data_IF_472722195224
#
_entry.id   IF_472722195224
#
_cell.length_a   1.000
_cell.length_b   1.000
_cell.length_c   1.000
_cell.angle_alpha   90.00
_cell.angle_beta   90.00
_cell.angle_gamma   90.00
#
_symmetry.space_group_name_H-M   'P 1'
#
loop_
_entity.id
_entity.type
_entity.pdbx_description
1 polymer ?
#
# COMPACT_ATOMS: atom_id res chain seq x y z
N UNK A 1 13.45 -7.25 -8.06
CA UNK A 1 14.11 -6.51 -8.23
C UNK A 1 14.07 -5.78 -7.01
N UNK A 2 14.03 -5.80 -5.90
CA UNK A 2 13.84 -4.49 -4.72
C UNK A 2 14.69 -3.69 -5.03
N UNK A 3 13.56 -2.80 -4.10
CA UNK A 3 13.79 -0.85 -4.58
C UNK A 3 14.00 -0.20 -3.31
N UNK A 4 14.92 0.66 -3.20
CA UNK A 4 15.01 1.38 -2.20
C UNK A 4 14.59 2.57 -1.71
N UNK A 5 13.74 3.18 -0.92
CA UNK A 5 13.49 4.94 -1.15
C UNK A 5 13.65 5.42 0.23
N UNK A 6 14.47 6.57 0.11
CA UNK A 6 14.79 7.05 1.38
C UNK A 6 14.71 6.06 2.71
N UNK A 7 15.56 5.14 2.38
CA UNK A 7 16.09 4.43 3.50
C UNK A 7 15.31 2.48 3.81
N UNK A 8 14.21 2.86 3.19
CA UNK A 8 12.72 1.76 3.33
C UNK A 8 13.09 1.25 2.28
N UNK A 9 12.97 -0.18 2.23
CA UNK A 9 12.87 -1.52 1.30
C UNK A 9 11.82 -1.54 0.74
N UNK A 10 11.37 -1.80 -0.56
CA UNK A 10 10.41 -1.94 -1.27
C UNK A 10 10.71 -3.31 -1.91
N UNK A 11 9.97 -4.23 -1.33
CA UNK A 11 10.53 -6.00 -1.86
C UNK A 11 10.09 -6.46 -3.41
N UNK A 12 11.03 -7.33 -3.69
CA UNK A 12 10.03 -7.69 -4.77
C UNK A 12 9.19 -8.25 -4.45
N UNK A 13 8.26 -8.68 -4.09
CA UNK A 13 7.11 -9.51 -3.95
C UNK A 13 6.14 -8.19 -3.29
N UNK A 14 6.20 -7.32 -3.05
CA UNK A 14 5.08 -6.01 -2.99
C UNK A 14 5.41 -5.68 -4.04
N UNK A 15 6.15 -5.60 -5.18
CA UNK A 15 6.09 -5.40 -6.46
C UNK A 15 5.54 -6.02 -7.77
N UNK A 16 5.66 -7.22 -7.29
CA UNK A 16 4.90 -8.09 -8.09
C UNK A 16 3.56 -8.43 -7.75
N UNK A 17 3.13 -8.24 -6.87
CA UNK A 17 1.89 -8.34 -5.88
C UNK A 17 0.87 -7.07 -6.47
N UNK A 18 1.56 -6.00 -6.55
CA UNK A 18 0.52 -4.47 -6.55
C UNK A 18 1.05 -4.67 -8.38
N UNK A 19 1.87 -5.27 -9.06
CA UNK A 19 1.68 -5.54 -10.66
C UNK A 19 1.10 -6.14 -10.71
N UNK A 20 0.41 -7.21 -10.07
CA UNK A 20 -0.83 -8.45 -10.50
C UNK A 20 -1.87 -7.37 -10.06
N UNK A 21 -2.11 -6.59 -9.11
CA UNK A 21 -3.46 -6.29 -9.06
C UNK A 21 -3.66 -5.41 -9.95
N UNK A 22 -2.80 -4.65 -10.60
CA UNK A 22 -2.79 -3.76 -12.10
C UNK A 22 -2.52 -4.34 -13.09
N UNK A 23 -2.27 -5.60 -13.54
CA UNK A 23 -2.42 -5.83 -15.13
C UNK A 23 -3.58 -6.00 -15.61
N UNK A 24 -4.25 -6.49 -15.05
CA UNK A 24 -6.26 -6.11 -16.13
C UNK A 24 -6.05 -4.88 -16.24
N UNK A 25 -6.05 -3.91 -15.65
CA UNK A 25 -6.04 -2.59 -15.92
C UNK A 25 -4.95 -1.81 -17.09
N UNK A 26 -4.02 -2.48 -16.55
CA UNK A 26 -2.92 -2.29 -17.54
C UNK A 26 -3.47 -2.47 -19.06
N UNK A 27 -4.14 -4.30 -19.20
CA UNK A 27 -4.06 -5.02 -20.33
C UNK A 27 -5.43 -4.18 -21.36
N UNK A 28 -6.40 -3.39 -20.52
CA UNK A 28 -7.43 -2.91 -21.01
C UNK A 28 -6.59 -1.12 -22.22
N UNK A 29 -5.43 -0.83 -21.61
CA UNK A 29 -5.06 0.16 -22.42
C UNK A 29 -3.59 -0.31 -23.03
N UNK A 30 -3.92 -1.67 -23.59
CA UNK A 30 -2.39 -2.23 -24.22
C UNK A 30 -3.27 -3.51 -24.79
N UNK A 31 -3.93 -3.09 -25.78
CA UNK A 31 -4.99 -4.22 -26.46
C UNK A 31 -4.23 -5.10 -27.74
N UNK A 32 -4.22 -6.37 -27.88
CA UNK A 32 -3.43 -7.22 -28.31
C UNK A 32 -2.02 -7.43 -28.32
N UNK A 33 -1.25 -6.58 -27.20
CA UNK A 33 -0.42 -7.12 -26.86
C UNK A 33 0.32 -8.56 -25.80
N UNK A 34 1.21 -9.37 -26.44
CA UNK A 34 1.66 -10.34 -25.77
C UNK A 34 1.45 -10.11 -23.83
N UNK A 35 1.42 -11.13 -23.22
CA UNK A 35 1.37 -11.26 -21.67
C UNK A 35 2.36 -10.62 -20.90
N UNK A 36 3.58 -10.97 -21.49
CA UNK A 36 4.60 -10.75 -21.25
C UNK A 36 4.83 -8.95 -20.88
N UNK A 37 4.41 -8.46 -22.48
CA UNK A 37 4.72 -7.03 -22.44
C UNK A 37 3.74 -6.47 -21.31
N UNK A 38 2.83 -6.52 -21.36
CA UNK A 38 1.82 -6.10 -20.41
C UNK A 38 2.35 -6.47 -19.00
N UNK A 39 2.48 -7.54 -18.63
CA UNK A 39 3.20 -7.91 -16.91
C UNK A 39 4.85 -6.78 -16.88
N UNK A 40 5.34 -6.64 -17.74
CA UNK A 40 6.42 -5.68 -17.89
C UNK A 40 6.22 -4.20 -17.52
N UNK A 41 4.77 -3.66 -18.20
CA UNK A 41 4.06 -2.73 -18.29
C UNK A 41 3.37 -2.23 -16.75
N UNK A 42 2.94 -3.39 -16.04
CA UNK A 42 2.32 -3.55 -14.83
C UNK A 42 3.38 -3.28 -13.58
N UNK A 43 4.64 -4.14 -14.20
CA UNK A 43 5.60 -4.19 -13.11
C UNK A 43 6.05 -2.65 -13.37
N UNK A 44 6.24 -1.92 -14.00
CA UNK A 44 6.96 -0.87 -13.60
C UNK A 44 5.69 0.23 -13.57
N UNK A 45 4.97 0.51 -13.76
CA UNK A 45 3.61 1.13 -12.89
C UNK A 45 2.84 0.90 -11.23
N UNK A 46 3.34 -0.33 -11.23
CA UNK A 46 3.79 -0.97 -9.80
C UNK A 46 4.73 -0.06 -9.10
N UNK A 47 5.81 0.03 -9.97
CA UNK A 47 7.15 0.16 -8.94
C UNK A 47 6.93 2.50 -9.03
N UNK A 48 6.27 2.64 -9.73
CA UNK A 48 6.38 3.97 -9.51
C UNK A 48 5.03 4.28 -8.56
N UNK A 49 3.68 3.47 -8.20
CA UNK A 49 3.50 3.96 -7.58
C UNK A 49 3.77 3.36 -5.80
N UNK A 50 4.87 2.57 -5.65
CA UNK A 50 5.10 2.02 -4.61
C UNK A 50 6.40 3.16 -4.14
N UNK A 51 6.73 3.59 -5.19
CA UNK A 51 7.54 5.40 -5.37
C UNK A 51 7.23 6.02 -4.54
N UNK A 52 6.15 6.51 -4.96
CA UNK A 52 4.97 7.96 -4.70
C UNK A 52 4.94 7.78 -3.57
N UNK A 53 3.98 6.26 -2.84
CA UNK A 53 3.70 5.67 -1.61
C UNK A 53 4.87 5.99 -0.54
N UNK A 54 5.69 5.75 -0.88
CA UNK A 54 7.25 5.64 0.03
C UNK A 54 7.58 6.88 0.18
N UNK A 55 7.43 8.23 -0.84
CA UNK A 55 8.11 9.31 -0.59
C UNK A 55 6.64 10.28 -0.17
N UNK A 56 5.45 10.11 -0.39
CA UNK A 56 4.49 10.70 0.79
C UNK A 56 3.72 10.20 1.88
N UNK A 57 4.29 8.56 2.24
CA UNK A 57 4.67 8.40 3.53
C UNK A 57 5.96 8.74 4.33
N UNK A 58 6.56 9.70 3.90
CA UNK A 58 7.95 9.90 4.14
C UNK A 58 7.52 11.65 4.78
N UNK A 59 7.17 12.22 3.34
CA UNK A 59 6.67 13.47 3.47
C UNK A 59 5.70 13.80 4.45
N UNK A 60 4.67 13.02 4.56
CA UNK A 60 3.38 13.32 5.78
C UNK A 60 4.05 12.99 7.57
N UNK A 61 4.99 12.04 7.51
CA UNK A 61 6.00 12.26 8.64
C UNK A 61 6.48 13.37 8.99
N UNK A 62 7.02 14.19 7.71
CA UNK A 62 7.83 15.19 8.15
C UNK A 62 6.47 16.61 8.50
N UNK A 63 5.50 16.41 7.84
CA UNK A 63 4.58 17.55 8.08
C UNK A 63 3.89 17.17 9.13
N UNK A 64 3.60 16.16 10.15
CA UNK A 64 3.42 15.82 11.34
C UNK A 64 1.96 16.25 11.61
N UNK A 65 0.82 15.66 10.64
CA UNK A 65 -0.37 16.14 10.82
C UNK A 65 -1.26 15.38 12.03
N UNK A 66 -1.83 16.20 12.74
CA UNK A 66 -2.64 15.58 13.95
C UNK A 66 -3.16 14.40 14.16
N UNK A 67 -3.17 13.74 14.57
CA UNK A 67 -4.04 12.00 14.17
C UNK A 67 -4.67 12.13 15.73
N UNK A 68 -6.37 11.62 15.40
CA UNK A 68 -7.19 11.51 16.15
C UNK A 68 -6.97 9.97 16.35
N UNK A 69 -6.74 9.60 17.68
CA UNK A 69 -6.85 8.55 17.89
C UNK A 69 -7.70 7.75 18.29
N UNK A 70 -9.20 8.49 18.27
CA UNK A 70 -10.43 7.82 18.92
C UNK A 70 -10.90 7.23 17.41
N UNK A 71 -10.90 7.85 16.58
CA UNK A 71 -10.72 7.71 14.92
C UNK A 71 -10.18 6.56 13.93
N UNK A 72 -9.11 6.34 14.54
CA UNK A 72 -7.88 4.87 14.23
C UNK A 72 -8.52 4.04 14.61
N UNK A 73 -8.83 4.24 16.31
CA UNK A 73 -9.94 3.02 16.78
C UNK A 73 -10.55 2.49 16.45
N UNK A 74 -11.03 3.33 15.91
CA UNK A 74 -12.48 3.04 14.85
C UNK A 74 -12.57 2.42 13.99
N UNK A 75 -11.98 2.74 12.90
CA UNK A 75 -11.26 1.84 11.73
C UNK A 75 -10.15 0.94 12.10
N UNK A 76 -9.70 0.28 12.90
CA UNK A 76 -8.78 -0.74 13.31
C UNK A 76 -10.11 -1.93 13.97
N UNK A 77 -10.87 -1.24 14.61
CA UNK A 77 -12.09 -2.04 14.46
C UNK A 77 -12.92 -2.57 13.70
N UNK A 78 -13.07 -1.83 12.68
CA UNK A 78 -13.95 -2.02 11.60
C UNK A 78 -13.17 -2.71 10.53
N UNK A 79 -11.70 -2.82 10.33
CA UNK A 79 -10.84 -3.68 9.21
C UNK A 79 -10.47 -5.00 10.10
N UNK A 80 -10.91 -5.11 11.19
CA UNK A 80 -10.64 -6.25 11.84
C UNK A 80 -12.05 -7.04 11.71
N UNK A 81 -13.30 -6.41 11.95
CA UNK A 81 -14.57 -7.15 11.63
C UNK A 81 -14.42 -7.38 10.18
N UNK A 82 -13.99 -7.00 9.16
CA UNK A 82 -13.65 -7.42 7.99
C UNK A 82 -12.88 -8.58 7.63
N UNK A 83 -12.11 -8.43 7.97
CA UNK A 83 -10.92 -9.21 8.05
C UNK A 83 -10.88 -10.70 8.57
N UNK A 84 -11.95 -11.07 9.49
CA UNK A 84 -11.77 -12.19 9.88
C UNK A 84 -11.90 -12.07 11.64
N UNK A 85 -12.56 -10.87 12.06
CA UNK A 85 -12.29 -10.49 13.68
C UNK A 85 -11.29 -10.86 14.43
N UNK A 86 -11.37 -11.46 15.70
CA UNK A 86 -9.64 -12.21 16.51
C UNK A 86 -8.68 -12.51 15.98
N UNK A 87 -8.64 -13.41 14.44
CA UNK A 87 -7.93 -13.64 13.98
C UNK A 87 -7.61 -13.35 12.52
N UNK A 88 -8.43 -12.37 12.77
CA UNK A 88 -7.51 -11.20 11.49
C UNK A 88 -6.03 -11.29 11.06
N UNK A 89 -5.01 -11.35 11.86
CA UNK A 89 -3.70 -11.38 11.82
C UNK A 89 -3.09 -12.66 11.40
N UNK A 90 -4.26 -14.25 11.48
CA UNK A 90 -3.37 -15.07 11.65
C UNK A 90 -3.20 -15.79 10.35
N UNK A 91 -3.74 -15.02 9.34
CA UNK A 91 -3.65 -14.99 7.52
C UNK A 91 -2.44 -14.70 6.72
N UNK A 92 -1.85 -15.79 6.66
CA UNK A 92 -0.51 -15.65 5.51
C UNK A 92 0.74 -15.07 5.94
N UNK A 93 1.93 -15.48 5.60
CA UNK A 93 3.10 -15.22 6.43
C UNK A 93 3.57 -13.64 5.21
N UNK A 94 3.13 -13.80 4.41
CA UNK A 94 3.58 -12.46 3.38
C UNK A 94 2.09 -10.82 3.64
N UNK A 95 1.53 -11.23 4.59
CA UNK A 95 0.91 -9.88 5.35
C UNK A 95 2.10 -9.04 5.57
N UNK A 96 1.59 -7.52 5.07
CA UNK A 96 2.13 -6.35 5.78
C UNK A 96 1.96 -5.87 6.98
N UNK A 97 0.40 -6.51 7.27
CA UNK A 97 -0.27 -6.36 8.94
C UNK A 97 -0.20 -7.29 9.56
N UNK A 98 1.16 -7.73 9.98
CA UNK A 98 1.22 -9.04 11.13
C UNK A 98 0.34 -8.82 12.67
N UNK A 99 0.29 -7.74 13.48
CA UNK A 99 -0.33 -7.20 14.53
C UNK A 99 -0.75 -5.68 14.14
N UNK A 100 -1.78 -5.43 15.36
CA UNK A 100 -2.69 -4.33 15.50
C UNK A 100 -2.12 -3.01 15.44
N UNK A 101 -0.16 -3.33 15.89
CA UNK A 101 0.89 -1.90 16.04
C UNK A 101 0.96 -1.43 14.04
N UNK A 102 1.11 -2.89 13.48
CA UNK A 102 1.46 -2.51 11.76
C UNK A 102 0.06 -2.00 11.42
N UNK A 103 -0.97 -2.65 11.85
CA UNK A 103 -2.32 -1.91 11.27
C UNK A 103 -2.56 -0.33 11.96
N UNK A 104 -2.01 -0.14 13.10
CA UNK A 104 -2.14 1.23 13.60
C UNK A 104 -1.03 1.96 12.53
N UNK A 105 -0.18 1.38 12.41
CA UNK A 105 0.69 2.56 11.63
C UNK A 105 0.08 2.51 9.97
N UNK A 106 -0.15 1.55 9.63
CA UNK A 106 -0.57 1.42 8.25
C UNK A 106 -2.36 2.50 7.82
N UNK A 107 -2.99 2.72 8.95
CA UNK A 107 -4.05 3.17 8.91
C UNK A 107 -4.00 5.03 9.35
N UNK A 108 -3.02 4.76 9.81
CA UNK A 108 -2.37 6.66 10.38
C UNK A 108 -1.65 6.74 8.81
N UNK A 109 -0.76 5.83 7.99
CA UNK A 109 -0.58 6.07 6.52
C UNK A 109 -1.24 6.85 6.02
N UNK A 110 -2.28 5.78 5.78
CA UNK A 110 -3.35 6.06 4.67
C UNK A 110 -4.01 7.50 5.33
N UNK A 111 -4.33 7.97 6.39
CA UNK A 111 -4.79 8.95 6.72
C UNK A 111 -4.31 10.18 6.36
N UNK A 112 -2.88 10.08 6.40
CA UNK A 112 -1.74 11.36 6.05
C UNK A 112 -2.00 11.38 4.92
N UNK A 113 -1.59 10.00 4.38
CA UNK A 113 -1.85 10.18 2.56
C UNK A 113 -3.04 10.61 2.32
N UNK A 114 -4.06 10.56 2.39
CA UNK A 114 -5.66 11.22 2.39
C UNK A 114 -5.30 12.74 2.44
N UNK A 115 -4.73 13.04 3.71
CA UNK A 115 -5.03 14.62 4.35
C UNK A 115 -3.91 15.49 3.64
N UNK A 116 -2.38 14.90 2.68
CA UNK A 116 -2.04 15.31 1.67
C UNK A 116 -2.59 15.05 0.53
N UNK A 117 -3.32 14.36 0.08
CA UNK A 117 -4.28 14.72 -1.30
C UNK A 117 -5.31 15.75 -0.96
N UNK A 118 -5.54 15.77 -0.13
CA UNK A 118 -6.73 17.15 -0.06
C UNK A 118 -6.29 18.70 0.22
N UNK A 119 -4.92 18.76 0.09
CA UNK A 119 -4.19 19.77 -0.01
C UNK A 119 -3.35 19.96 -1.13
N UNK A 120 -3.49 19.29 -2.08
CA UNK A 120 -2.54 19.21 -3.93
C UNK A 120 -4.20 20.10 -4.39
#
# INVERSE_FOLDING_TARGET
MAIKVNGNLIPDWAIERQAEALFENVAQGMPGKPREVIWLAAQDVAKDRLVDQALMADESKRRSYPVNEAEVKREMKRWMKQNGGKNCFAKDNRSLIRNADDLRKEIISQRHFNQLLEEE
#
